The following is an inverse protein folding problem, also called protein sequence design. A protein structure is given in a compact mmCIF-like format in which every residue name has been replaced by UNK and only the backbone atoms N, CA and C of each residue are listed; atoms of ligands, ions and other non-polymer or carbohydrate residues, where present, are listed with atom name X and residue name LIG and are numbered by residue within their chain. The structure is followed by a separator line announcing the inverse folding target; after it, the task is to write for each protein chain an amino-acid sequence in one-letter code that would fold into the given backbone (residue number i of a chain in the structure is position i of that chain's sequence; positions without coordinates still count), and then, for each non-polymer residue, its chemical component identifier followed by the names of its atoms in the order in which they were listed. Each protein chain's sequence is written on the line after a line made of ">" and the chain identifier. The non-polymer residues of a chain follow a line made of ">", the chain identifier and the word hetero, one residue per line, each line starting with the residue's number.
data_IF_045552121898
#
_entry.id   IF_045552121898
#
_cell.length_a   1.000
_cell.length_b   1.000
_cell.length_c   1.000
_cell.angle_alpha   90.00
_cell.angle_beta   90.00
_cell.angle_gamma   90.00
#
_symmetry.space_group_name_H-M   'P 1'
#
loop_
_entity.id
_entity.type
_entity.pdbx_description
1 polymer ?
#
# COMPACT_ATOMS: atom_id res chain seq x y z
N UNK A 1 0.61 7.70 9.60
CA UNK A 1 0.71 6.23 8.15
C UNK A 1 2.10 6.11 7.93
N UNK A 2 2.11 4.68 8.34
CA UNK A 2 3.45 4.25 8.33
C UNK A 2 3.95 3.78 6.37
N UNK A 3 3.99 4.43 5.42
CA UNK A 3 4.06 4.10 4.12
C UNK A 3 4.85 5.18 3.17
N UNK A 4 5.79 4.73 1.97
CA UNK A 4 6.23 5.35 0.90
C UNK A 4 5.29 6.48 0.40
N UNK A 5 5.40 7.49 -0.51
CA UNK A 5 4.82 8.32 -0.72
C UNK A 5 4.44 7.86 -2.42
N UNK A 6 5.29 6.72 -2.67
CA UNK A 6 5.03 6.51 -4.56
C UNK A 6 3.45 6.02 -3.94
N UNK A 7 3.21 5.18 -2.90
CA UNK A 7 2.16 4.64 -2.80
C UNK A 7 0.29 5.98 -2.51
N UNK A 8 1.13 7.03 -1.88
CA UNK A 8 -0.29 7.74 -1.92
C UNK A 8 -1.04 8.32 -3.53
N UNK A 9 -0.80 7.42 -4.37
CA UNK A 9 -1.56 7.85 -5.72
C UNK A 9 -2.76 6.70 -5.61
N UNK A 10 -2.11 5.65 -5.12
CA UNK A 10 -2.76 4.45 -4.66
C UNK A 10 -3.81 4.66 -3.56
N UNK A 11 -3.58 5.43 -2.63
CA UNK A 11 -4.30 5.80 -1.31
C UNK A 11 -5.53 6.44 -1.53
N UNK A 12 -5.36 7.31 -2.36
CA UNK A 12 -5.96 8.79 -2.81
C UNK A 12 -7.22 7.63 -3.81
N UNK A 13 -6.44 6.84 -4.59
CA UNK A 13 -7.72 6.27 -5.78
C UNK A 13 -8.65 5.48 -4.73
N UNK A 14 -7.90 4.65 -3.91
CA UNK A 14 -8.78 3.58 -2.97
C UNK A 14 -9.33 4.26 -1.76
N UNK A 15 -8.98 5.43 -1.45
CA UNK A 15 -10.14 5.87 -0.49
C UNK A 15 -11.49 6.64 -1.56
N UNK A 16 -11.31 7.54 -2.35
CA UNK A 16 -12.57 7.68 -3.65
C UNK A 16 -13.28 6.75 -3.74
N UNK A 17 -12.90 5.21 -3.73
CA UNK A 17 -13.71 4.11 -4.29
C UNK A 17 -14.36 3.72 -3.20
N UNK A 18 -13.75 3.50 -2.23
CA UNK A 18 -14.53 2.93 -0.78
C UNK A 18 -15.28 4.17 -0.41
N UNK A 19 -15.29 5.73 -0.40
CA UNK A 19 -16.02 6.88 -0.01
C UNK A 19 -17.11 6.86 -0.75
N UNK A 20 -17.06 5.96 -2.26
CA UNK A 20 -18.02 6.12 -3.15
C UNK A 20 -19.32 4.82 -2.59
N UNK A 21 -18.72 3.82 -2.06
CA UNK A 21 -19.29 2.28 -1.73
C UNK A 21 -20.08 2.93 -0.22
N UNK A 22 -19.44 2.98 0.43
CA UNK A 22 -19.61 3.70 1.81
C UNK A 22 -18.96 4.87 2.48
N UNK A 23 -19.35 6.58 2.38
CA UNK A 23 -19.10 7.47 2.78
C UNK A 23 -18.24 7.83 4.11
N UNK A 24 -19.40 7.05 4.86
CA UNK A 24 -18.79 6.80 6.40
C UNK A 24 -17.95 5.61 7.03
N UNK A 25 -17.16 5.09 6.22
CA UNK A 25 -16.23 3.91 6.07
C UNK A 25 -14.96 4.14 7.43
N UNK A 26 -14.88 3.47 8.45
CA UNK A 26 -14.12 3.49 9.46
C UNK A 26 -12.20 3.44 9.28
N UNK A 27 -11.71 4.31 8.88
CA UNK A 27 -10.05 3.82 8.24
C UNK A 27 -9.45 3.81 9.43
N UNK A 28 -8.53 2.57 9.88
CA UNK A 28 -8.32 1.85 10.87
C UNK A 28 -6.88 2.33 10.95
N UNK A 29 -5.92 1.65 9.97
CA UNK A 29 -4.92 1.64 10.25
C UNK A 29 -3.98 1.54 8.25
N UNK A 30 -3.35 2.67 8.32
CA UNK A 30 -2.38 2.29 6.77
C UNK A 30 -0.79 2.15 7.04
N UNK A 31 -0.47 0.78 6.91
CA UNK A 31 0.95 0.15 7.24
C UNK A 31 1.72 -0.20 5.67
N UNK A 32 3.32 -0.50 5.88
CA UNK A 32 3.75 -1.30 4.67
C UNK A 32 3.65 -2.67 5.53
N UNK A 33 3.47 -3.63 5.29
CA UNK A 33 3.93 -4.67 5.63
C UNK A 33 4.89 -5.85 4.49
N UNK A 34 5.63 -6.48 4.37
CA UNK A 34 5.92 -7.34 3.62
C UNK A 34 6.60 -6.79 2.29
N UNK A 35 6.65 -5.10 2.08
CA UNK A 35 6.66 -4.75 0.73
C UNK A 35 5.15 -4.62 0.11
N UNK A 36 4.25 -4.63 0.86
CA UNK A 36 3.33 -4.18 0.32
C UNK A 36 2.27 -2.95 1.27
N UNK A 37 1.44 -2.37 0.68
CA UNK A 37 0.21 -1.56 1.29
C UNK A 37 -0.50 -2.75 2.66
N UNK A 38 -0.98 -2.17 3.43
CA UNK A 38 -2.17 -2.54 4.16
C UNK A 38 -2.94 -1.93 4.52
N UNK A 39 -4.06 -2.32 4.37
CA UNK A 39 -5.36 -0.72 4.01
C UNK A 39 -6.33 -1.68 5.38
N UNK A 40 -6.47 -1.28 6.30
CA UNK A 40 -7.01 -1.87 7.33
C UNK A 40 -8.41 -0.71 7.45
N UNK A 41 -9.82 -0.70 7.22
CA UNK A 41 -10.46 -0.18 7.19
C UNK A 41 -11.90 -1.20 7.47
N UNK A 42 -12.92 -0.26 8.42
CA UNK A 42 -14.19 -1.10 7.92
C UNK A 42 -15.50 -0.33 7.27
N UNK A 43 -16.16 -0.99 7.30
CA UNK A 43 -17.42 -0.58 6.55
C UNK A 43 -18.28 0.58 7.30
N UNK A 44 -19.26 1.33 6.93
CA UNK A 44 -20.52 1.73 8.02
C UNK A 44 -21.11 0.69 8.84
N UNK A 45 -21.75 0.27 9.64
CA UNK A 45 -22.85 -0.31 10.26
C UNK A 45 -24.09 -0.51 9.29
N UNK A 46 -24.27 -1.61 9.32
CA UNK A 46 -25.59 -2.14 8.54
C UNK A 46 -25.43 -2.27 6.95
N UNK A 47 -23.69 -2.07 6.50
CA UNK A 47 -23.72 -2.60 4.74
C UNK A 47 -23.16 -3.94 4.95
N UNK A 48 -23.65 -4.85 5.34
CA UNK A 48 -22.90 -6.62 4.82
C UNK A 48 -23.67 -6.81 3.28
N UNK A 49 -24.09 -5.90 2.87
CA UNK A 49 -24.25 -6.45 1.19
C UNK A 49 -23.49 -5.41 0.17
N UNK A 50 -22.31 -4.33 1.17
CA UNK A 50 -21.15 -4.08 0.32
C UNK A 50 -19.77 -4.50 0.78
N UNK A 51 -19.66 -5.60 1.72
CA UNK A 51 -18.63 -5.88 2.25
C UNK A 51 -17.32 -6.70 1.46
N UNK A 52 -18.57 -7.47 0.11
CA UNK A 52 -17.77 -7.80 -0.25
C UNK A 52 -16.71 -7.48 -1.24
N UNK A 53 -17.43 -6.04 -1.75
CA UNK A 53 -17.09 -5.16 -2.60
C UNK A 53 -15.85 -4.48 -1.66
N UNK A 54 -16.15 -3.96 -1.04
CA UNK A 54 -15.15 -2.54 0.19
C UNK A 54 -14.10 -4.06 0.39
N UNK A 55 -13.92 -5.21 0.72
CA UNK A 55 -13.02 -5.71 0.61
C UNK A 55 -12.44 -5.96 -0.59
N UNK A 56 -13.00 -6.15 -1.91
CA UNK A 56 -11.90 -6.59 -3.31
C UNK A 56 -11.57 -5.38 -3.46
N UNK A 57 -11.98 -4.23 -3.57
CA UNK A 57 -11.06 -2.85 -3.45
C UNK A 57 -9.98 -2.82 -2.57
N UNK A 58 -10.40 -2.77 -1.56
CA UNK A 58 -8.83 -3.07 -0.22
C UNK A 58 -7.46 -3.77 -1.04
N UNK A 59 -8.08 -4.89 -1.34
CA UNK A 59 -7.42 -6.40 -1.90
C UNK A 59 -6.98 -6.22 -3.17
N UNK A 60 -7.52 -4.77 -4.07
CA UNK A 60 -7.00 -4.79 -5.06
C UNK A 60 -5.96 -3.75 -5.17
N UNK A 61 -6.05 -2.78 -4.21
CA UNK A 61 -4.92 -1.74 -4.07
C UNK A 61 -3.86 -2.11 -3.31
N UNK A 62 -3.66 -3.29 -2.29
CA UNK A 62 -2.79 -4.02 -1.94
C UNK A 62 -1.93 -4.99 -2.83
N UNK A 63 -3.01 -5.92 -3.89
CA UNK A 63 -2.12 -5.79 -4.60
C UNK A 63 -1.33 -5.42 -5.99
N UNK A 64 -1.97 -3.86 -5.86
CA UNK A 64 -1.31 -3.27 -6.81
C UNK A 64 -0.06 -2.13 -6.05
N UNK A 65 -0.07 -2.16 -5.05
CA UNK A 65 0.99 -1.88 -4.18
C UNK A 65 2.43 -2.75 -4.32
N UNK A 66 1.71 -4.07 -3.99
CA UNK A 66 3.09 -5.19 -4.40
C UNK A 66 3.62 -5.37 -5.64
N UNK A 67 3.63 -4.15 -6.42
CA UNK A 67 4.09 -3.79 -7.64
C UNK A 67 4.34 -3.02 -8.00
N UNK A 68 4.01 -1.89 -6.95
CA UNK A 68 4.38 -0.45 -7.28
C UNK A 68 5.70 -0.26 -6.45
N UNK A 69 6.91 0.70 -7.03
CA UNK A 69 7.61 1.27 -6.36
C UNK A 69 7.00 2.08 -5.19
N UNK A 70 7.45 1.85 -4.23
CA UNK A 70 6.92 2.68 -2.55
C UNK A 70 7.51 4.14 -2.34
N UNK A 71 8.53 4.36 -3.18
CA UNK A 71 9.04 5.64 -3.00
C UNK A 71 8.63 6.24 -4.45
N UNK A 72 8.58 6.17 -5.07
CA UNK A 72 8.15 6.92 -6.31
C UNK A 72 7.07 6.58 -7.23
N UNK A 73 6.20 5.74 -6.88
CA UNK A 73 5.41 5.31 -7.75
C UNK A 73 5.40 4.67 -9.01
N UNK A 74 6.30 4.12 -9.64
CA UNK A 74 6.56 3.79 -10.63
C UNK A 74 6.75 2.19 -10.38
N UNK A 75 6.32 1.36 -11.63
CA UNK A 75 6.72 -0.04 -11.32
C UNK A 75 7.82 -0.46 -10.47
N UNK A 76 7.27 -1.40 -10.08
CA UNK A 76 8.32 -1.78 -9.02
C UNK A 76 8.02 -3.51 -8.61
N UNK A 77 9.43 -3.48 -8.23
CA UNK A 77 9.46 -5.24 -7.75
C UNK A 77 9.58 -5.48 -6.38
N UNK A 78 8.83 -6.63 -5.76
CA UNK A 78 9.29 -6.53 -4.64
C UNK A 78 10.49 -7.48 -4.39
N UNK A 79 11.65 -7.01 -3.59
CA UNK A 79 12.92 -7.34 -2.95
C UNK A 79 12.48 -7.91 -1.57
N UNK A 80 13.60 -8.65 -1.01
CA UNK A 80 14.21 -8.95 0.40
C UNK A 80 15.54 -8.65 0.50
N UNK A 81 16.01 -7.67 1.59
CA UNK A 81 17.43 -6.58 2.05
C UNK A 81 17.09 -6.95 3.10
N UNK A 82 17.96 -8.27 3.90
CA UNK A 82 18.22 -7.89 5.30
C UNK A 82 17.02 -8.34 6.52
N UNK A 83 16.00 -9.19 6.04
CA UNK A 83 14.67 -9.27 6.67
C UNK A 83 13.74 -7.96 6.46
N UNK A 84 13.94 -7.41 5.26
CA UNK A 84 13.14 -5.95 5.11
C UNK A 84 12.66 -6.39 3.72
N UNK A 85 11.31 -6.11 3.69
CA UNK A 85 10.70 -6.33 2.21
C UNK A 85 10.15 -5.26 1.89
N UNK A 86 10.64 -4.74 0.88
CA UNK A 86 10.35 -3.58 0.06
C UNK A 86 10.16 -3.57 -1.52
N UNK A 87 9.22 -2.93 -2.42
CA UNK A 87 8.83 -3.05 -3.71
C UNK A 87 9.14 -1.94 -4.16
N UNK A 88 10.51 -1.90 -4.98
CA UNK A 88 11.08 -0.95 -5.40
C UNK A 88 11.13 -0.73 -6.77
N UNK A 89 11.23 0.40 -7.54
CA UNK A 89 12.24 0.31 -9.26
C UNK A 89 13.47 -0.05 -9.22
N UNK A 90 14.22 -0.10 -9.93
CA UNK A 90 15.55 -0.51 -10.04
C UNK A 90 16.17 0.64 -9.46
N UNK A 91 15.76 2.44 -10.48
CA UNK A 91 16.47 3.53 -9.32
C UNK A 91 16.30 3.36 -8.07
N UNK A 92 15.35 3.43 -7.49
CA UNK A 92 15.22 3.46 -6.11
C UNK A 92 15.59 2.86 -5.11
N UNK A 93 16.10 1.43 -5.77
CA UNK A 93 16.69 0.11 -5.21
C UNK A 93 17.83 0.24 -5.19
N UNK A 94 18.69 1.42 -6.36
CA UNK A 94 20.19 1.49 -6.12
C UNK A 94 20.67 2.61 -4.93
N UNK A 95 19.73 3.23 -5.15
CA UNK A 95 19.62 4.64 -4.01
C UNK A 95 19.91 3.45 -2.42
N UNK A 96 18.53 2.85 -2.43
CA UNK A 96 18.52 1.97 -0.92
C UNK A 96 19.44 1.29 -0.28
N UNK A 97 20.73 0.59 -1.64
CA UNK A 97 21.88 -0.02 -1.63
C UNK A 97 23.05 0.68 -1.05
N UNK A 98 23.03 1.51 -0.42
CA UNK A 98 23.96 2.38 -0.17
C UNK A 98 24.67 1.38 0.72
N UNK A 99 26.13 0.97 0.69
CA UNK A 99 27.27 -0.02 1.57
C UNK A 99 27.30 0.53 3.13
N UNK A 100 26.84 -0.43 4.07
CA UNK A 100 27.27 -0.10 5.62
C UNK A 100 28.65 0.74 5.77
N UNK A 101 29.27 1.76 5.96
CA UNK A 101 30.26 2.08 6.18
C UNK A 101 31.18 0.90 7.75
N UNK A 102 32.13 0.15 7.08
CA UNK A 102 32.73 -0.41 7.82
C UNK A 102 33.70 0.81 8.74
N UNK A 103 33.66 1.00 9.98
CA UNK A 103 34.20 1.79 11.16
C UNK A 103 35.46 0.41 11.17
#
# INVERSE_FOLDING_TARGET
>A
MDCDRGWFPLLAALDADLAAVCPEYELRQVKQKYGSLRYYAEPCEDHRAVDDEFRALIASAEKRSSRTCESCGAPGRRSASDHWYRTLCAACGETAAEPTPTV
#
